data_IF_956880862588
#
_entry.id   IF_956880862588
#
_cell.length_a   1.000
_cell.length_b   1.000
_cell.length_c   1.000
_cell.angle_alpha   90.00
_cell.angle_beta   90.00
_cell.angle_gamma   90.00
#
_symmetry.space_group_name_H-M   'P 1'
#
loop_
_entity.id
_entity.type
_entity.pdbx_description
1 polymer ?
#
# COMPACT_ATOMS: atom_id res chain seq x y z
N UNK A 1 -23.76 6.98 -5.33
CA UNK A 1 -22.56 7.41 -4.76
C UNK A 1 -21.40 7.31 -5.18
N UNK A 2 -20.63 7.08 -7.00
CA UNK A 2 -19.31 7.56 -6.83
C UNK A 2 -19.67 8.63 -7.37
N UNK A 3 -20.75 9.15 -8.22
CA UNK A 3 -20.89 10.69 -8.81
C UNK A 3 -20.69 11.17 -7.47
N UNK A 4 -21.02 11.28 -6.89
CA UNK A 4 -21.45 11.72 -5.59
C UNK A 4 -19.86 12.34 -4.80
N UNK A 5 -19.19 11.08 -4.47
CA UNK A 5 -17.69 10.84 -4.13
C UNK A 5 -17.17 11.87 -5.36
N UNK A 6 -16.99 11.77 -6.10
CA UNK A 6 -16.30 12.39 -7.85
C UNK A 6 -16.73 14.02 -7.44
N UNK A 7 -18.14 14.81 -7.23
CA UNK A 7 -18.19 15.92 -6.86
C UNK A 7 -17.63 16.43 -5.34
N UNK A 8 -17.41 15.57 -4.62
CA UNK A 8 -17.02 15.75 -2.85
C UNK A 8 -15.37 15.73 -2.85
N UNK A 9 -15.03 15.31 -4.63
CA UNK A 9 -13.43 15.77 -4.62
C UNK A 9 -12.72 14.39 -4.12
N UNK A 10 -13.43 13.05 -4.23
CA UNK A 10 -12.53 12.40 -3.37
C UNK A 10 -11.57 11.33 -4.83
N UNK A 11 -12.19 11.90 -5.84
CA UNK A 11 -11.42 10.91 -6.97
C UNK A 11 -11.25 11.89 -8.09
N UNK A 12 -9.82 11.33 -8.63
CA UNK A 12 -9.75 12.32 -9.87
C UNK A 12 -9.42 11.37 -10.72
N UNK A 13 -9.85 11.51 -12.31
CA UNK A 13 -9.70 10.92 -13.50
C UNK A 13 -7.83 10.89 -14.16
N UNK A 14 -7.63 9.89 -14.45
CA UNK A 14 -6.66 9.42 -15.64
C UNK A 14 -7.11 7.94 -16.73
N UNK A 15 -6.31 8.64 -17.13
CA UNK A 15 -6.57 7.65 -18.64
C UNK A 15 -5.12 6.49 -18.19
N UNK A 16 -5.58 5.06 -18.71
CA UNK A 16 -5.09 3.63 -18.24
C UNK A 16 -5.33 3.04 -19.59
N UNK A 17 -4.67 2.68 -20.06
CA UNK A 17 -4.81 1.87 -21.47
C UNK A 17 -6.25 2.08 -22.40
N UNK A 18 -6.10 3.02 -22.83
CA UNK A 18 -7.01 3.61 -23.60
C UNK A 18 -8.56 4.57 -22.39
N UNK A 19 -8.32 3.71 -21.46
CA UNK A 19 -9.92 4.02 -20.87
C UNK A 19 -9.62 5.33 -19.91
N UNK A 20 -10.91 5.82 -19.30
CA UNK A 20 -10.95 6.69 -18.59
C UNK A 20 -11.15 6.25 -16.67
N UNK A 21 -10.02 6.18 -15.86
CA UNK A 21 -10.43 5.52 -14.52
C UNK A 21 -10.08 6.70 -13.57
N UNK A 22 -11.15 6.26 -12.43
CA UNK A 22 -11.19 6.89 -11.22
C UNK A 22 -10.40 6.23 -9.91
N UNK A 23 -9.20 7.34 -9.53
CA UNK A 23 -8.33 6.84 -8.44
C UNK A 23 -8.61 7.86 -7.80
N UNK A 24 -8.30 7.47 -6.38
CA UNK A 24 -7.88 8.16 -5.50
C UNK A 24 -7.66 9.60 -5.46
N UNK A 25 -7.95 10.80 -5.18
CA UNK A 25 -7.51 11.86 -4.98
C UNK A 25 -6.52 11.97 -4.22
N UNK A 26 -4.91 12.29 -4.34
CA UNK A 26 -3.97 12.83 -3.48
C UNK A 26 -4.08 14.21 -3.08
N UNK A 27 -3.81 14.76 -1.79
CA UNK A 27 -3.40 13.94 -0.77
C UNK A 27 -5.24 13.73 -0.82
N UNK A 28 -5.09 12.29 0.76
CA UNK A 28 -6.02 11.41 1.28
C UNK A 28 -5.55 10.62 2.27
N UNK A 29 -5.98 10.99 3.00
CA UNK A 29 -5.96 10.23 4.40
C UNK A 29 -6.51 9.12 4.73
N UNK A 30 -6.45 8.23 5.04
CA UNK A 30 -7.32 6.80 5.54
C UNK A 30 -7.07 6.52 6.91
N UNK A 31 -8.13 6.57 7.60
CA UNK A 31 -8.08 6.48 9.12
C UNK A 31 -8.93 5.10 9.31
N UNK A 32 -7.87 3.86 9.92
CA UNK A 32 -8.34 2.57 10.35
C UNK A 32 -8.70 3.11 12.04
N UNK A 33 -9.90 2.83 12.30
CA UNK A 33 -10.42 2.79 13.84
C UNK A 33 -9.93 2.09 15.03
N UNK A 34 -9.51 2.41 15.75
CA UNK A 34 -8.55 1.44 16.90
C UNK A 34 -9.03 0.43 16.70
N UNK A 35 -10.68 0.08 17.35
CA UNK A 35 -11.55 -0.99 17.27
C UNK A 35 -10.93 -1.93 16.23
N UNK A 36 -11.13 -1.76 14.65
CA UNK A 36 -11.00 -2.46 13.98
C UNK A 36 -9.44 -2.83 13.72
N UNK A 37 -8.38 -2.30 14.16
CA UNK A 37 -7.32 -2.78 14.65
C UNK A 37 -7.23 -3.85 15.55
N UNK A 38 -8.04 -3.56 16.71
CA UNK A 38 -7.74 -4.63 17.77
C UNK A 38 -8.24 -5.50 17.37
N UNK A 39 -9.81 -5.84 16.33
CA UNK A 39 -10.13 -7.02 15.71
C UNK A 39 -9.35 -7.55 15.13
N UNK A 40 -8.45 -7.29 13.95
CA UNK A 40 -7.67 -7.41 13.18
C UNK A 40 -6.18 -8.21 13.50
N UNK A 41 -5.81 -7.52 14.77
CA UNK A 41 -5.31 -8.36 15.61
C UNK A 41 -5.92 -9.47 15.81
N UNK A 42 -7.17 -9.60 16.67
CA UNK A 42 -7.20 -10.96 16.93
C UNK A 42 -7.33 -11.86 16.46
N UNK A 43 -7.73 -11.69 14.94
CA UNK A 43 -8.33 -12.82 13.67
C UNK A 43 -7.26 -13.01 13.20
N UNK A 44 -5.93 -12.14 13.41
CA UNK A 44 -4.47 -12.43 12.59
C UNK A 44 -4.18 -14.00 12.59
N UNK A 45 -3.87 -14.70 11.61
CA UNK A 45 -3.32 -15.97 11.59
C UNK A 45 -1.97 -15.73 11.84
N UNK A 46 -1.05 -16.58 12.44
CA UNK A 46 0.53 -16.79 12.41
C UNK A 46 0.89 -17.02 11.16
N UNK A 47 -0.21 -18.38 10.39
CA UNK A 47 0.91 -19.41 9.50
C UNK A 47 0.53 -19.61 8.42
N UNK A 48 -0.34 -18.24 8.26
CA UNK A 48 -1.02 -18.36 6.84
C UNK A 48 -1.19 -17.21 5.89
N UNK A 49 -1.79 -16.68 5.04
CA UNK A 49 -1.90 -15.47 4.39
C UNK A 49 -3.35 -15.42 4.88
N UNK A 50 -3.82 -14.80 5.28
CA UNK A 50 -5.39 -13.79 5.41
C UNK A 50 -5.65 -12.67 4.62
N UNK A 51 -6.91 -12.67 4.39
CA UNK A 51 -7.30 -11.13 3.89
C UNK A 51 -8.60 -11.06 3.85
N UNK A 52 -9.26 -10.39 3.37
CA UNK A 52 -10.27 -9.81 2.75
C UNK A 52 -10.96 -8.40 2.33
N UNK A 53 -12.08 -7.32 2.89
CA UNK A 53 -12.52 -6.49 2.68
C UNK A 53 -12.47 -5.36 3.37
N UNK A 54 -11.89 -4.32 3.61
CA UNK A 54 -12.00 -2.96 4.53
C UNK A 54 -13.16 -1.84 3.94
N UNK A 55 -13.92 -1.58 4.53
CA UNK A 55 -15.17 -0.73 4.39
C UNK A 55 -15.01 0.24 4.61
N UNK A 56 -14.38 1.56 3.72
CA UNK A 56 -14.02 2.62 3.91
C UNK A 56 -14.79 3.25 3.47
N UNK A 57 -15.29 4.23 4.82
CA UNK A 57 -16.84 5.22 4.63
C UNK A 57 -15.95 6.60 4.27
N UNK A 58 -16.08 7.57 3.30
CA UNK A 58 -16.17 8.72 3.02
C UNK A 58 -16.27 9.23 3.86
N UNK A 59 -15.54 9.93 4.89
CA UNK A 59 -15.91 11.45 5.46
C UNK A 59 -14.96 12.84 6.03
N UNK A 60 -15.29 13.92 5.81
CA UNK A 60 -14.79 14.88 5.81
C UNK A 60 -13.31 14.80 5.00
N UNK A 61 -13.19 14.48 3.74
CA UNK A 61 -12.06 14.24 2.69
C UNK A 61 -11.06 13.04 3.19
N UNK A 62 -11.74 12.26 4.12
CA UNK A 62 -10.62 11.40 4.39
C UNK A 62 -11.50 9.78 4.11
N UNK A 63 -11.03 8.94 3.95
CA UNK A 63 -11.61 7.31 4.05
C UNK A 63 -11.43 7.05 5.33
N UNK A 64 -12.43 6.31 6.30
CA UNK A 64 -12.76 5.93 7.72
C UNK A 64 -13.43 4.56 7.98
N UNK A 65 -12.77 3.70 8.19
CA UNK A 65 -12.49 2.32 8.50
C UNK A 65 -12.92 1.88 9.82
N UNK A 66 -14.39 2.03 9.92
CA UNK A 66 -15.09 1.18 11.37
C UNK A 66 -15.34 -0.47 11.26
N UNK A 67 -15.20 -0.87 9.69
CA UNK A 67 -15.66 -2.45 9.66
C UNK A 67 -14.60 -3.57 8.55
N UNK A 68 -14.06 -4.38 9.25
CA UNK A 68 -14.03 -5.26 7.45
C UNK A 68 -14.53 -6.25 8.07
N UNK A 69 -14.31 -6.89 7.09
CA UNK A 69 -14.65 -8.82 6.38
C UNK A 69 -13.64 -9.96 6.01
N UNK A 70 -13.44 -10.43 6.96
CA UNK A 70 -12.05 -11.62 6.26
C UNK A 70 -12.87 -12.70 5.45
N UNK A 71 -11.82 -12.79 4.29
CA UNK A 71 -12.57 -14.08 3.29
C UNK A 71 -11.84 -14.96 3.64
N UNK A 72 -12.40 -15.91 3.46
CA UNK A 72 -11.62 -17.64 3.57
C UNK A 72 -10.60 -17.51 2.46
N UNK A 73 -9.68 -17.92 2.43
CA UNK A 73 -8.32 -18.35 1.80
C UNK A 73 -9.05 -20.10 1.11
N UNK A 74 -8.96 -19.82 -0.58
CA UNK A 74 -9.13 -20.72 -1.12
C UNK A 74 -7.91 -22.07 -1.41
N UNK A 75 -6.53 -20.97 -1.42
CA UNK A 75 -5.58 -21.69 -1.55
C UNK A 75 -5.54 -22.88 -0.30
N UNK A 76 -5.02 -23.90 -1.17
CA UNK A 76 -4.43 -24.95 0.10
C UNK A 76 -3.31 -25.54 0.16
N UNK A 77 -3.21 -26.46 1.10
CA UNK A 77 -1.62 -27.10 1.86
C UNK A 77 -0.78 -25.59 1.85
N UNK A 78 0.81 -26.11 1.34
CA UNK A 78 1.55 -25.26 1.33
C UNK A 78 1.50 -23.61 0.44
N UNK A 79 0.63 -24.16 0.00
CA UNK A 79 0.41 -22.32 -1.04
C UNK A 79 -0.17 -21.38 0.00
N UNK A 80 -1.14 -21.65 0.72
CA UNK A 80 -1.69 -20.97 2.15
C UNK A 80 -0.77 -20.08 2.53
N UNK A 81 0.35 -20.60 2.65
CA UNK A 81 1.80 -19.44 3.62
C UNK A 81 1.87 -18.67 2.66
N UNK A 82 2.71 -18.53 1.37
CA UNK A 82 2.90 -17.67 0.65
C UNK A 82 2.13 -17.25 -0.45
N UNK A 83 0.75 -17.03 0.02
CA UNK A 83 -0.12 -16.62 -0.75
C UNK A 83 -1.76 -16.69 -0.54
N UNK A 84 -2.59 -15.35 -0.79
CA UNK A 84 -3.69 -15.53 -0.91
C UNK A 84 -4.81 -15.23 -2.26
N UNK A 85 -5.82 -16.13 -1.74
CA UNK A 85 -7.01 -16.14 -2.81
C UNK A 85 -8.22 -16.03 -2.22
N UNK A 86 -8.76 -14.99 -2.21
CA UNK A 86 -10.25 -14.54 -1.50
C UNK A 86 -11.20 -15.70 -2.00
N UNK A 87 -11.99 -16.47 -1.33
CA UNK A 87 -13.53 -16.69 -1.40
C UNK A 87 -14.48 -15.65 -1.71
N UNK A 88 -15.93 -15.47 -2.80
CA UNK A 88 -16.86 -14.68 -2.81
C UNK A 88 -16.60 -13.34 -2.39
N UNK A 89 -15.07 -13.00 -3.16
CA UNK A 89 -14.61 -11.41 -2.68
C UNK A 89 -15.78 -10.41 -3.66
N UNK A 90 -16.68 -10.86 -4.38
CA UNK A 90 -17.63 -9.94 -5.05
C UNK A 90 -18.76 -9.57 -4.31
N UNK A 91 -19.19 -10.57 -3.73
CA UNK A 91 -20.25 -10.73 -2.83
C UNK A 91 -20.24 -9.29 -1.82
N UNK A 92 -19.12 -9.75 -1.17
CA UNK A 92 -18.62 -8.90 0.29
C UNK A 92 -18.51 -6.78 -0.39
N UNK A 93 -17.62 -7.21 -1.50
CA UNK A 93 -17.71 -6.09 -2.40
C UNK A 93 -18.60 -5.72 -2.54
N UNK A 94 -19.82 -5.97 -3.44
CA UNK A 94 -21.38 -5.20 -3.65
C UNK A 94 -22.07 -4.78 -2.11
N UNK A 95 -21.98 -5.77 -0.99
CA UNK A 95 -22.36 -4.99 -0.07
C UNK A 95 -21.99 -3.89 0.83
N UNK A 96 -20.48 -3.80 0.57
CA UNK A 96 -19.86 -2.83 1.27
C UNK A 96 -20.46 -1.55 0.44
N UNK A 97 -20.48 -1.76 -1.00
CA UNK A 97 -21.06 -0.54 -1.93
C UNK A 97 -22.57 -0.09 -1.49
N UNK A 98 -23.08 -1.31 -1.32
CA UNK A 98 -24.43 -0.91 -1.06
C UNK A 98 -24.77 -0.21 0.40
N UNK A 99 -23.81 0.07 1.29
CA UNK A 99 -23.89 0.74 2.52
C UNK A 99 -23.05 1.86 2.18
N UNK A 100 -22.57 2.11 1.46
CA UNK A 100 -21.67 3.75 1.24
C UNK A 100 -19.95 3.62 1.65
N UNK A 101 -20.02 2.49 1.58
CA UNK A 101 -18.22 2.39 1.97
C UNK A 101 -17.72 1.79 0.60
N UNK A 102 -16.29 2.10 0.47
CA UNK A 102 -15.46 1.48 -0.55
C UNK A 102 -14.78 0.46 -0.17
N UNK A 103 -14.74 -0.40 -0.86
CA UNK A 103 -14.35 -2.34 -0.75
C UNK A 103 -12.69 -1.92 -1.09
N UNK A 104 -12.05 -1.57 0.19
CA UNK A 104 -10.30 -1.66 -0.10
C UNK A 104 -10.16 -3.20 0.37
N UNK A 105 -9.18 -4.15 -0.50
CA UNK A 105 -8.70 -5.13 -0.73
C UNK A 105 -7.36 -4.93 0.30
N UNK A 106 -7.56 -6.02 1.62
CA UNK A 106 -6.35 -6.40 2.20
C UNK A 106 -6.04 -8.14 2.48
N UNK A 107 -4.53 -7.85 2.28
CA UNK A 107 -4.18 -9.17 2.90
C UNK A 107 -2.95 -9.34 4.08
N UNK A 108 -2.87 -10.88 4.50
CA UNK A 108 -1.37 -9.98 5.53
C UNK A 108 -0.14 -11.35 4.67
N UNK A 109 0.94 -10.91 5.56
CA UNK A 109 2.24 -11.73 5.12
C UNK A 109 2.30 -11.97 6.48
N UNK A 110 2.21 -13.28 6.82
CA UNK A 110 2.22 -14.45 8.26
C UNK A 110 3.78 -13.97 8.35
N UNK A 111 4.13 -13.69 10.00
CA UNK A 111 5.83 -13.75 10.60
C UNK A 111 5.72 -14.93 11.05
N UNK A 112 6.46 -16.05 10.50
CA UNK A 112 6.84 -17.25 11.20
C UNK A 112 7.98 -16.74 12.82
N UNK A 113 7.92 -17.26 13.74
CA UNK A 113 8.38 -17.04 14.74
C UNK A 113 10.03 -17.76 14.83
N UNK A 114 11.20 -17.02 14.20
CA UNK A 114 12.33 -17.07 14.75
C UNK A 114 12.91 -18.61 14.29
N UNK A 115 11.82 -19.19 13.29
CA UNK A 115 12.24 -20.50 12.72
C UNK A 115 13.95 -20.64 11.63
N UNK A 116 13.99 -19.26 11.27
CA UNK A 116 14.85 -18.87 10.38
C UNK A 116 15.57 -16.99 10.31
N UNK A 117 16.13 -16.95 9.86
CA UNK A 117 17.15 -15.39 9.98
C UNK A 117 15.79 -14.46 9.18
N UNK A 118 15.39 -15.12 8.22
CA UNK A 118 13.96 -14.30 7.62
C UNK A 118 13.13 -13.49 8.25
N UNK A 119 12.50 -14.69 9.55
CA UNK A 119 11.62 -14.13 10.45
C UNK A 119 12.22 -12.67 11.37
N UNK A 120 13.35 -12.99 11.86
CA UNK A 120 14.28 -11.83 12.50
C UNK A 120 13.69 -10.44 11.84
N UNK A 121 13.95 -10.05 11.08
CA UNK A 121 13.36 -8.65 10.37
C UNK A 121 12.75 -8.23 10.80
N UNK A 122 12.74 -6.79 10.43
CA UNK A 122 12.32 -5.67 11.57
C UNK A 122 10.50 -5.80 10.41
N UNK A 123 9.76 -5.19 11.29
CA UNK A 123 8.04 -5.16 10.61
C UNK A 123 7.93 -4.82 9.03
N UNK A 124 8.93 -3.56 8.99
CA UNK A 124 8.49 -2.89 7.77
C UNK A 124 9.51 -3.86 6.28
N UNK A 125 10.30 -4.84 6.55
CA UNK A 125 10.90 -5.86 6.00
C UNK A 125 9.54 -6.67 5.18
N UNK A 126 8.67 -6.93 5.92
CA UNK A 126 7.50 -7.74 5.38
C UNK A 126 6.25 -6.70 4.66
N UNK A 127 6.46 -5.76 4.80
CA UNK A 127 5.67 -4.82 3.91
C UNK A 127 6.32 -4.40 2.02
N UNK A 128 6.79 -5.98 1.76
CA UNK A 128 7.25 -5.96 0.86
C UNK A 128 5.94 -6.65 0.07
N UNK A 129 5.41 -5.91 -1.09
CA UNK A 129 4.25 -7.01 -2.00
C UNK A 129 5.34 -7.40 -3.19
N UNK A 130 5.04 -8.30 -3.82
CA UNK A 130 5.08 -9.42 -4.39
C UNK A 130 4.76 -9.20 -5.67
N UNK A 131 5.36 -8.98 -7.04
CA UNK A 131 4.65 -8.72 -8.35
C UNK A 131 3.57 -8.82 -8.32
N UNK A 132 3.06 -10.37 -8.11
CA UNK A 132 1.95 -10.56 -8.01
C UNK A 132 0.76 -9.64 -7.68
N UNK A 133 0.79 -9.28 -6.17
CA UNK A 133 -0.06 -8.27 -5.14
C UNK A 133 0.13 -6.60 -6.26
N UNK A 134 1.25 -6.19 -6.60
CA UNK A 134 1.42 -5.32 -7.17
C UNK A 134 0.67 -4.95 -8.47
N UNK A 135 0.26 -6.55 -9.78
CA UNK A 135 -0.47 -6.59 -10.67
C UNK A 135 -1.52 -6.56 -10.35
N UNK A 136 -2.15 -7.34 -9.00
CA UNK A 136 -3.26 -7.74 -8.65
C UNK A 136 -4.02 -5.97 -8.03
N UNK A 137 -3.28 -5.25 -7.52
CA UNK A 137 -3.40 -3.83 -6.89
C UNK A 137 -4.15 -2.79 -7.95
N UNK A 138 -3.74 -2.88 -9.14
CA UNK A 138 -4.08 -2.28 -10.93
C UNK A 138 -5.60 -2.66 -11.09
N UNK A 139 -6.38 -3.61 -10.70
CA UNK A 139 -7.50 -4.57 -11.03
C UNK A 139 -8.41 -3.35 -10.93
N UNK A 140 -9.09 -3.40 -12.42
CA UNK A 140 -10.16 -2.51 -11.96
C UNK A 140 -12.05 -2.59 -11.68
N UNK A 141 -12.54 -1.76 -10.65
CA UNK A 141 -13.83 -2.40 -10.14
C UNK A 141 -14.78 -1.47 -11.08
N UNK A 142 -15.67 -2.23 -11.36
CA UNK A 142 -16.66 -1.45 -12.32
C UNK A 142 -17.85 -1.15 -11.30
N UNK A 143 -17.91 0.14 -10.54
CA UNK A 143 -18.97 0.84 -9.78
C UNK A 143 -20.01 2.00 -10.21
N UNK A 144 -21.47 1.40 -10.19
CA UNK A 144 -21.73 2.75 -10.92
C UNK A 144 -21.96 3.13 -12.18
N UNK A 145 -21.29 2.19 -13.14
CA UNK A 145 -20.97 2.67 -14.51
C UNK A 145 -19.19 3.10 -14.51
N UNK A 146 -18.69 3.62 -13.43
CA UNK A 146 -17.47 4.24 -13.74
C UNK A 146 -16.63 2.93 -13.50
N UNK A 147 -15.00 3.40 -13.95
CA UNK A 147 -14.11 2.15 -13.71
C UNK A 147 -13.36 2.92 -12.54
N UNK A 148 -13.09 2.29 -11.56
CA UNK A 148 -12.44 2.72 -10.04
C UNK A 148 -11.81 1.94 -10.33
N UNK A 149 -10.90 2.50 -9.52
CA UNK A 149 -9.35 1.90 -9.18
C UNK A 149 -8.96 2.20 -7.90
N UNK A 150 -8.83 1.26 -6.83
CA UNK A 150 -8.45 1.83 -5.40
C UNK A 150 -7.43 0.93 -4.57
N UNK A 151 -6.54 1.53 -4.06
CA UNK A 151 -5.28 0.69 -3.07
C UNK A 151 -5.62 -0.51 -2.58
N UNK A 152 -4.80 -1.66 -2.55
CA UNK A 152 -5.11 -2.74 -1.73
C UNK A 152 -4.31 -2.64 -0.32
N UNK A 153 -4.56 -2.77 0.57
CA UNK A 153 -4.37 -3.03 2.27
C UNK A 153 -2.77 -4.11 2.45
N UNK A 154 -1.73 -3.73 2.90
CA UNK A 154 -0.88 -5.12 3.40
C UNK A 154 -1.01 -5.29 5.22
N UNK A 155 -1.24 -6.14 5.72
CA UNK A 155 -1.50 -6.48 7.03
C UNK A 155 0.14 -7.06 7.47
N UNK A 156 0.82 -6.40 8.40
CA UNK A 156 1.92 -7.44 9.07
C UNK A 156 2.17 -7.21 10.35
N UNK A 157 2.02 -7.90 11.17
CA UNK A 157 2.32 -8.22 12.71
C UNK A 157 3.07 -8.74 13.24
N UNK A 158 3.99 -8.00 14.14
CA UNK A 158 5.03 -8.95 14.95
C UNK A 158 4.72 -9.36 16.06
N UNK A 159 5.16 -10.36 15.85
CA UNK A 159 5.18 -11.22 16.98
C UNK A 159 3.65 -12.17 17.36
N UNK A 160 4.52 -13.27 18.13
CA UNK A 160 3.37 -14.46 18.87
C UNK A 160 2.48 -13.69 19.59
N UNK A 161 1.98 -12.80 20.12
CA UNK A 161 0.96 -11.90 20.96
C UNK A 161 0.42 -11.20 19.58
N UNK A 162 0.28 -10.92 18.45
CA UNK A 162 -0.03 -10.42 17.24
C UNK A 162 -0.28 -8.70 18.19
N UNK A 163 0.87 -7.84 19.15
CA UNK A 163 0.42 -6.98 20.14
C UNK A 163 0.91 -5.68 18.97
N UNK A 164 1.83 -5.94 18.21
CA UNK A 164 1.98 -4.71 17.14
C UNK A 164 1.44 -5.20 15.90
N UNK A 165 0.21 -5.21 15.16
CA UNK A 165 -0.18 -4.73 14.15
C UNK A 165 0.03 -3.53 13.47
N UNK A 166 0.70 -3.90 11.90
CA UNK A 166 0.84 -2.62 10.78
C UNK A 166 0.16 -2.86 9.43
N UNK A 167 -0.35 -1.46 9.44
CA UNK A 167 -1.13 -1.63 8.15
C UNK A 167 -0.73 -0.54 6.78
N UNK A 168 -0.22 -0.67 5.38
CA UNK A 168 0.28 -0.36 4.54
C UNK A 168 -0.47 -0.06 3.30
N UNK A 169 -0.97 0.87 2.69
CA UNK A 169 -1.86 0.89 1.35
C UNK A 169 -0.74 0.39 0.13
N UNK A 170 -0.87 0.19 -0.73
CA UNK A 170 0.23 -0.23 -1.57
C UNK A 170 -1.15 0.25 -3.17
N UNK A 171 -0.40 0.09 -4.14
CA UNK A 171 -1.17 0.26 -5.45
C UNK A 171 -2.18 1.63 -5.98
N UNK A 172 -2.85 0.90 -6.47
CA UNK A 172 -4.05 1.77 -6.57
C UNK A 172 -3.69 3.19 -7.66
N UNK A 173 -2.96 3.38 -8.48
CA UNK A 173 -2.39 4.61 -8.52
C UNK A 173 -2.34 6.23 -7.71
N UNK A 174 -2.06 5.54 -6.67
CA UNK A 174 -2.28 6.63 -5.58
C UNK A 174 -1.16 6.25 -3.85
N UNK A 175 -0.90 5.52 -4.03
CA UNK A 175 0.27 4.64 -2.97
C UNK A 175 0.99 3.91 -3.86
N UNK A 176 2.22 3.98 -3.16
CA UNK A 176 3.60 2.88 -3.79
C UNK A 176 3.28 1.81 -3.78
N UNK A 177 3.97 1.02 -4.81
CA UNK A 177 3.67 -0.26 -4.96
C UNK A 177 4.38 -1.28 -3.91
N UNK A 178 5.22 -0.95 -3.01
CA UNK A 178 6.21 -1.51 -1.74
C UNK A 178 6.42 -0.16 -0.96
N UNK A 179 6.60 0.01 0.29
CA UNK A 179 6.98 0.47 1.02
C UNK A 179 8.90 0.34 1.06
N UNK A 180 9.38 -0.39 0.94
CA UNK A 180 10.83 -0.55 0.36
C UNK A 180 10.78 -0.91 -1.22
N UNK A 181 10.28 -0.30 -2.33
CA UNK A 181 10.66 -0.85 -3.53
C UNK A 181 10.88 1.06 -3.54
N UNK A 182 12.09 1.17 -4.17
CA UNK A 182 12.53 2.65 -5.18
C UNK A 182 11.40 3.04 -5.90
N UNK A 183 10.57 4.22 -5.59
CA UNK A 183 9.68 4.99 -6.30
C UNK A 183 9.93 5.28 -7.64
N UNK A 184 8.89 5.40 -8.96
CA UNK A 184 9.74 5.26 -10.31
C UNK A 184 10.72 6.89 -10.55
N UNK A 185 10.37 7.98 -9.71
CA UNK A 185 11.02 8.73 -9.20
C UNK A 185 11.89 8.84 -8.78
N UNK A 186 12.54 7.75 -7.88
CA UNK A 186 13.99 7.61 -7.38
C UNK A 186 14.63 7.07 -8.22
N UNK A 187 14.00 6.07 -8.75
CA UNK A 187 15.00 5.24 -9.93
C UNK A 187 15.54 5.97 -10.98
N UNK A 188 14.62 7.13 -11.30
CA UNK A 188 14.53 7.93 -12.13
C UNK A 188 16.03 8.67 -12.09
N UNK A 189 16.10 9.28 -10.80
CA UNK A 189 16.82 10.28 -10.31
C UNK A 189 18.42 9.36 -10.33
N UNK A 190 18.05 8.15 -9.30
CA UNK A 190 19.60 7.45 -9.41
C UNK A 190 20.17 7.34 -10.79
N UNK A 191 19.06 6.91 -11.78
CA UNK A 191 19.63 6.78 -12.99
C UNK A 191 20.52 7.96 -13.65
N UNK A 192 19.96 8.77 -13.40
CA UNK A 192 20.51 10.40 -13.89
C UNK A 192 21.67 10.60 -12.88
N UNK A 193 21.63 10.23 -12.07
CA UNK A 193 22.52 10.33 -11.08
C UNK A 193 24.11 9.91 -11.51
N UNK A 194 23.96 9.02 -12.08
CA UNK A 194 25.24 8.02 -12.12
C UNK A 194 25.02 7.57 -13.27
N UNK A 195 24.28 8.18 -14.30
CA UNK A 195 24.82 8.76 -15.52
C UNK A 195 25.64 10.17 -15.56
N UNK A 196 25.61 11.09 -14.56
CA UNK A 196 26.26 12.51 -14.55
C UNK A 196 27.49 12.05 -14.12
N UNK A 197 27.55 11.02 -12.85
CA UNK A 197 28.87 10.80 -12.36
C UNK A 197 30.02 10.14 -13.41
N UNK A 198 29.16 9.42 -14.59
CA UNK A 198 30.33 8.59 -15.51
C UNK A 198 30.17 9.88 -16.73
N UNK A 199 29.26 10.87 -17.22
CA UNK A 199 29.81 11.52 -18.26
C UNK A 199 30.95 12.48 -17.09
N UNK A 200 30.91 13.00 -15.88
CA UNK A 200 31.88 13.77 -15.22
C UNK A 200 33.07 13.03 -15.26
N UNK A 201 33.46 12.03 -15.01
CA UNK A 201 34.78 10.92 -15.27
C UNK A 201 35.28 11.18 -16.59
N UNK A 202 34.96 10.67 -17.45
CA UNK A 202 34.74 10.38 -19.27
C UNK A 202 35.31 11.66 -19.35
N UNK A 203 34.69 13.11 -18.97
CA UNK A 203 35.37 14.38 -19.47
C UNK A 203 35.62 15.19 -18.63
N UNK A 204 35.46 15.00 -17.24
CA UNK A 204 36.46 15.87 -16.60
C UNK A 204 37.61 15.29 -15.33
N UNK A 205 37.73 13.39 -15.43
CA UNK A 205 38.87 13.01 -14.90
C UNK A 205 37.80 12.65 -13.80
N UNK A 206 38.86 12.12 -12.56
CA UNK A 206 38.37 11.29 -11.54
C UNK A 206 37.46 12.29 -10.14
N UNK A 207 38.81 13.55 -10.24
CA UNK A 207 38.87 14.14 -9.18
C UNK A 207 37.27 14.97 -9.46
N UNK A 208 36.87 15.81 -10.65
CA UNK A 208 35.58 16.19 -11.00
C UNK A 208 34.46 14.72 -11.06
N UNK A 209 35.01 14.00 -11.32
CA UNK A 209 33.76 13.04 -11.16
C UNK A 209 33.13 12.56 -9.42
N UNK A 210 34.30 12.58 -8.27
CA UNK A 210 34.38 12.37 -7.00
C UNK A 210 33.51 14.30 -6.45
N UNK A 211 33.77 14.63 -6.83
CA UNK A 211 32.81 15.98 -6.58
C UNK A 211 31.31 15.88 -6.81
N UNK A 212 31.35 15.17 -8.26
CA UNK A 212 29.71 15.35 -8.52
C UNK A 212 29.30 14.04 -7.99
N UNK A 213 29.68 13.05 -7.52
CA UNK A 213 28.95 11.75 -7.11
C UNK A 213 28.92 12.40 -5.66
N UNK A 214 30.05 12.81 -4.90
CA UNK A 214 29.35 13.70 -3.55
C UNK A 214 28.56 14.43 -3.65
N UNK A 215 27.82 15.85 -4.43
CA UNK A 215 26.66 16.05 -4.84
C UNK A 215 25.19 15.18 -5.40
N UNK A 216 25.71 14.36 -6.10
CA UNK A 216 24.75 13.66 -6.52
C UNK A 216 23.85 12.56 -5.32
N UNK A 217 24.94 12.21 -4.55
CA UNK A 217 24.71 11.60 -3.47
C UNK A 217 23.69 12.34 -2.21
N UNK A 218 24.43 13.11 -2.35
CA UNK A 218 23.46 14.54 -1.04
C UNK A 218 22.05 14.58 -1.45
N UNK A 219 21.78 14.97 -2.75
CA UNK A 219 21.10 15.38 -3.24
C UNK A 219 20.09 14.13 -3.68
N UNK A 220 20.45 12.86 -3.86
CA UNK A 220 19.58 11.33 -3.92
C UNK A 220 19.05 11.24 -2.09
N UNK A 221 19.65 11.68 -1.30
CA UNK A 221 19.20 11.36 0.02
C UNK A 221 17.72 12.79 0.36
N UNK A 222 18.22 14.03 -0.08
CA UNK A 222 17.37 15.25 -0.26
C UNK A 222 15.80 14.76 -0.96
N UNK A 223 15.47 13.94 -2.24
CA UNK A 223 14.54 13.48 -2.66
C UNK A 223 14.47 12.39 -1.64
N UNK A 224 14.93 11.65 -1.28
CA UNK A 224 14.81 10.29 -0.39
C UNK A 224 13.80 10.87 1.02
N UNK A 225 14.55 11.75 1.53
CA UNK A 225 13.67 12.29 2.39
C UNK A 225 12.64 13.50 2.24
N UNK A 226 12.31 14.23 1.22
CA UNK A 226 11.47 14.20 0.55
C UNK A 226 10.04 13.56 -0.17
N UNK A 227 10.38 12.82 -0.36
CA UNK A 227 9.24 11.94 -0.79
C UNK A 227 8.58 11.44 0.32
N UNK A 228 8.07 11.95 0.78
CA UNK A 228 6.86 11.59 2.12
C UNK A 228 6.21 9.81 1.30
N UNK A 229 6.61 8.97 1.84
CA UNK A 229 6.01 7.36 1.72
C UNK A 229 4.65 7.14 3.32
N UNK A 230 3.67 6.74 2.33
CA UNK A 230 2.47 6.97 3.59
C UNK A 230 3.45 6.05 4.32
N UNK A 231 2.78 7.09 5.61
CA UNK A 231 3.31 6.16 6.84
C UNK A 231 2.00 6.86 7.87
N UNK A 232 1.67 5.10 8.65
CA UNK A 232 0.63 4.95 9.56
C UNK A 232 1.27 5.96 10.92
N UNK A 233 0.91 6.62 11.17
CA UNK A 233 0.86 7.32 12.96
C UNK A 233 -0.57 7.02 13.42
N UNK A 234 -0.34 5.89 14.87
CA UNK A 234 -1.64 6.31 15.47
C UNK A 234 -1.84 7.92 16.12
N UNK A 235 -2.96 8.19 15.93
CA UNK A 235 -3.49 9.59 16.59
C UNK A 235 -3.38 9.24 18.33
N UNK A 236 -4.07 9.93 18.68
CA UNK A 236 -4.69 10.32 20.37
C UNK A 236 -5.48 9.14 20.86
N UNK A 237 -6.64 8.92 19.95
CA UNK A 237 -7.70 7.86 19.99
C UNK A 237 -7.30 6.24 19.47
N UNK A 238 -5.98 6.36 19.41
CA UNK A 238 -5.02 4.86 18.79
C UNK A 238 -5.68 4.31 17.79
N UNK A 239 -6.26 4.99 16.82
CA UNK A 239 -6.76 5.27 15.11
C UNK A 239 -5.43 5.06 14.44
N UNK A 240 -5.57 4.12 13.69
CA UNK A 240 -4.02 4.59 12.43
C UNK A 240 -4.75 5.14 11.38
N UNK A 241 -3.60 6.79 11.13
CA UNK A 241 -3.65 7.58 9.96
C UNK A 241 -2.60 7.00 9.26
N UNK A 242 -2.84 6.63 7.73
CA UNK A 242 -2.55 6.69 6.90
C UNK A 242 -2.67 7.74 5.80
N UNK A 243 -1.68 8.59 5.53
CA UNK A 243 -1.23 9.68 4.77
C UNK A 243 -0.95 9.50 3.65
N UNK A 244 -1.47 10.11 2.38
CA UNK A 244 -1.25 9.43 0.84
C UNK A 244 -0.54 10.63 0.47
N UNK A 245 0.22 11.36 0.69
CA UNK A 245 0.57 12.45 -0.02
C UNK A 245 0.39 12.84 -1.46
#
# INVERSE_FOLDING_TARGET
>A
MIAELVNAGYFREITTEGRKTLVLKSPVSVVIKAAVLKQLQAAYPLHEETGGILWAYPANGSLVITRFTILPNQLTGNERKTGYQPASSASVRANALASGALPIRFHSHPVEIYENPYDRQPLTFFQKTSPADRHNSYLPLSIEGYTVVLPDALLSANDRLGQDVRFYLYGGFVAPDSLSALLTSEKVYIYFAILVVLLAYLFGGFRRAGYVFGLAAILSIAVFLLEKRPTGVKNGEGDLVIEIP
#
